data_IF_557233191220
#
_entry.id   IF_557233191220
#
_cell.length_a   1.000
_cell.length_b   1.000
_cell.length_c   1.000
_cell.angle_alpha   90.00
_cell.angle_beta   90.00
_cell.angle_gamma   90.00
#
_symmetry.space_group_name_H-M   'P 1'
#
loop_
_entity.id
_entity.type
_entity.pdbx_description
1 polymer ?
#
# COMPACT_ATOMS: atom_id res chain seq x y z
N UNK A 1 -2.83 15.16 -9.55
CA UNK A 1 -3.08 15.95 -8.35
C UNK A 1 -4.49 17.27 -8.31
N UNK A 2 -4.97 17.98 -9.43
CA UNK A 2 -6.01 18.81 -9.68
C UNK A 2 -7.12 17.67 -9.93
N UNK A 3 -7.16 16.41 -10.74
CA UNK A 3 -8.06 15.76 -11.22
C UNK A 3 -8.65 15.24 -9.46
N UNK A 4 -8.07 14.76 -8.85
CA UNK A 4 -8.05 13.52 -7.08
C UNK A 4 -9.12 15.25 -6.40
N UNK A 5 -8.02 16.23 -6.49
CA UNK A 5 -8.92 17.95 -5.75
C UNK A 5 -10.03 17.87 -6.56
N UNK A 6 -10.55 18.35 -7.91
CA UNK A 6 -12.02 17.83 -8.33
C UNK A 6 -12.98 17.09 -7.99
N UNK A 7 -12.49 15.86 -7.96
CA UNK A 7 -13.21 14.17 -7.69
C UNK A 7 -13.89 14.53 -6.15
N UNK A 8 -12.76 15.08 -5.11
CA UNK A 8 -12.70 14.95 -3.94
C UNK A 8 -14.14 16.30 -3.41
N UNK A 9 -13.69 17.35 -3.83
CA UNK A 9 -15.61 18.28 -4.49
C UNK A 9 -16.97 17.55 -5.02
N UNK A 10 -16.74 17.27 -5.94
CA UNK A 10 -17.69 16.96 -6.65
C UNK A 10 -18.63 15.63 -5.70
N UNK A 11 -17.33 14.75 -5.31
CA UNK A 11 -18.20 13.67 -4.06
C UNK A 11 -19.13 14.51 -2.80
N UNK A 12 -17.88 15.13 -2.05
CA UNK A 12 -18.67 16.50 -1.32
C UNK A 12 -20.25 16.70 -0.70
N UNK A 13 -20.04 17.19 -2.23
CA UNK A 13 -21.24 17.19 -3.00
C UNK A 13 -22.52 16.60 -2.94
N UNK A 14 -21.95 15.53 -3.85
CA UNK A 14 -22.77 14.30 -4.13
C UNK A 14 -23.72 13.92 -2.84
N UNK A 15 -22.90 13.65 -1.90
CA UNK A 15 -22.96 12.50 -0.71
C UNK A 15 -23.99 13.64 0.40
N UNK A 16 -23.46 14.97 0.18
CA UNK A 16 -24.66 16.13 1.05
C UNK A 16 -25.47 16.18 0.49
N UNK A 17 -26.22 15.68 -0.64
CA UNK A 17 -27.54 15.80 -1.00
C UNK A 17 -27.89 14.77 -0.73
N UNK A 18 -27.47 13.76 -0.82
CA UNK A 18 -28.25 12.42 -0.45
C UNK A 18 -28.49 12.07 0.81
N UNK A 19 -27.83 12.72 1.62
CA UNK A 19 -27.76 12.27 3.23
C UNK A 19 -29.53 13.33 3.66
N UNK A 20 -30.04 14.00 2.97
CA UNK A 20 -31.05 15.03 3.40
C UNK A 20 -32.17 14.61 2.99
N UNK A 21 -32.23 13.57 2.23
CA UNK A 21 -33.85 13.12 1.79
C UNK A 21 -34.15 11.75 1.74
N UNK A 22 -33.25 10.71 2.11
CA UNK A 22 -33.64 9.46 3.02
C UNK A 22 -34.53 9.19 4.24
N UNK A 23 -35.51 8.49 4.49
CA UNK A 23 -36.26 7.99 5.59
C UNK A 23 -34.95 7.47 6.97
N UNK A 24 -34.49 7.80 7.51
CA UNK A 24 -33.88 7.35 8.50
C UNK A 24 -33.84 5.61 9.28
N UNK A 25 -34.78 5.73 9.21
CA UNK A 25 -35.93 4.59 9.41
C UNK A 25 -35.43 3.26 8.62
N UNK A 26 -35.38 2.93 7.50
CA UNK A 26 -35.00 2.21 6.50
C UNK A 26 -33.69 1.79 6.22
N UNK A 27 -32.57 2.65 6.95
CA UNK A 27 -31.34 2.44 7.18
C UNK A 27 -30.81 1.53 8.24
N UNK A 28 -31.98 1.22 9.26
CA UNK A 28 -31.99 0.16 10.21
C UNK A 28 -32.25 -1.22 9.78
N UNK A 29 -33.14 -1.49 9.12
CA UNK A 29 -34.15 -2.38 8.49
C UNK A 29 -33.24 -3.29 7.74
N UNK A 30 -32.59 -2.66 6.47
CA UNK A 30 -32.17 -3.58 6.08
C UNK A 30 -30.29 -3.07 5.47
N UNK A 31 -29.49 -3.78 6.46
CA UNK A 31 -28.44 -3.15 6.39
C UNK A 31 -27.23 -4.27 5.59
N UNK A 32 -27.61 -4.79 4.59
CA UNK A 32 -26.71 -5.84 3.99
C UNK A 32 -26.21 -5.11 2.52
N UNK A 33 -27.20 -6.01 1.50
CA UNK A 33 -27.03 -5.81 0.19
C UNK A 33 -26.55 -4.07 -0.19
N UNK A 34 -27.40 -3.21 -0.09
CA UNK A 34 -27.51 -1.93 -0.88
C UNK A 34 -26.53 -0.73 -0.42
N UNK A 35 -25.94 -1.14 0.82
CA UNK A 35 -24.16 -0.67 1.55
C UNK A 35 -23.38 -1.51 0.31
N UNK A 36 -23.50 -2.77 0.26
CA UNK A 36 -22.02 -3.44 -0.23
C UNK A 36 -22.17 -2.52 -1.81
N UNK A 37 -23.59 -2.91 -2.35
CA UNK A 37 -23.26 -2.53 -3.43
C UNK A 37 -23.08 -0.76 -3.89
N UNK A 38 -23.35 -0.06 -3.00
CA UNK A 38 -23.04 1.27 -2.99
C UNK A 38 -21.39 1.44 -2.78
N UNK A 39 -20.92 0.11 -2.02
CA UNK A 39 -19.02 0.63 -1.78
C UNK A 39 -19.01 0.16 -2.92
N UNK A 40 -19.01 -0.90 -3.57
CA UNK A 40 -18.47 -1.63 -4.73
C UNK A 40 -18.77 -0.65 -6.32
N UNK A 41 -19.36 -0.30 -6.39
CA UNK A 41 -20.14 0.88 -7.55
C UNK A 41 -19.06 2.22 -7.30
N UNK A 42 -18.60 2.31 -6.28
CA UNK A 42 -18.24 4.03 -5.74
C UNK A 42 -16.94 3.35 -7.29
N UNK A 43 -16.77 4.25 -7.84
CA UNK A 43 -15.56 4.47 -8.71
C UNK A 43 -13.98 4.56 -7.93
N UNK A 44 -14.05 5.58 -6.72
CA UNK A 44 -13.11 5.67 -5.53
C UNK A 44 -13.00 4.23 -4.48
N UNK A 45 -13.60 3.53 -4.50
CA UNK A 45 -13.49 2.20 -4.05
C UNK A 45 -12.56 1.32 -4.84
N UNK A 46 -12.78 1.31 -6.06
CA UNK A 46 -12.11 0.55 -7.22
C UNK A 46 -10.82 0.94 -7.39
N UNK A 47 -10.34 2.69 -7.52
CA UNK A 47 -9.45 3.05 -8.02
C UNK A 47 -8.23 2.87 -6.68
N UNK A 48 -8.98 3.19 -5.52
CA UNK A 48 -7.78 2.81 -4.36
C UNK A 48 -7.32 1.32 -3.82
N UNK A 49 -8.94 0.66 -4.29
CA UNK A 49 -8.36 -1.02 -4.04
C UNK A 49 -7.44 -1.26 -5.33
N UNK A 50 -7.35 -0.86 -6.07
CA UNK A 50 -6.15 -1.08 -7.27
C UNK A 50 -4.56 -0.40 -6.78
N UNK A 51 -5.37 0.87 -6.54
CA UNK A 51 -3.54 1.65 -5.76
C UNK A 51 -3.25 0.55 -4.34
N UNK A 52 -3.98 0.16 -4.01
CA UNK A 52 -3.64 -0.43 -2.50
C UNK A 52 -2.81 -2.00 -2.88
N UNK A 53 -3.50 -2.65 -3.99
CA UNK A 53 -2.76 -3.84 -4.42
C UNK A 53 -1.70 -3.71 -4.92
N UNK A 54 -1.66 -3.00 -5.53
CA UNK A 54 0.17 -2.12 -6.03
C UNK A 54 0.95 -1.84 -5.29
N UNK A 55 0.64 -1.31 -4.41
CA UNK A 55 1.51 -0.96 -3.22
C UNK A 55 1.56 -2.31 -2.22
N UNK A 56 0.57 -3.32 -1.96
CA UNK A 56 1.34 -4.51 -1.47
C UNK A 56 2.01 -5.87 -1.87
N UNK A 57 1.69 -5.72 -3.84
CA UNK A 57 2.59 -6.70 -3.93
C UNK A 57 4.09 -6.41 -3.67
N UNK A 58 4.83 -5.13 -3.71
CA UNK A 58 6.09 -5.19 -3.13
C UNK A 58 6.56 -5.13 -2.13
N UNK A 59 5.16 -5.07 -1.16
CA UNK A 59 5.13 -5.56 0.75
C UNK A 59 5.60 -6.91 0.83
N UNK A 60 4.57 -7.90 0.04
CA UNK A 60 4.84 -8.86 -0.16
C UNK A 60 5.84 -9.18 -0.18
N UNK A 61 6.61 -9.27 -1.57
CA UNK A 61 7.75 -9.52 -2.13
C UNK A 61 8.84 -9.08 -1.23
N UNK A 62 8.97 -8.14 -0.96
CA UNK A 62 9.96 -7.80 -0.23
C UNK A 62 10.19 -8.60 1.25
N UNK A 63 8.82 -8.99 1.91
CA UNK A 63 8.85 -9.84 3.14
C UNK A 63 9.48 -11.70 2.68
N UNK A 64 8.79 -11.70 1.72
CA UNK A 64 9.34 -13.01 1.35
C UNK A 64 10.90 -13.51 1.05
N UNK A 65 11.41 -11.98 0.28
CA UNK A 65 12.94 -11.54 -0.35
C UNK A 65 13.93 -12.13 0.48
N UNK A 66 13.64 -10.63 1.56
CA UNK A 66 14.63 -10.04 2.32
C UNK A 66 15.59 -11.23 3.29
N UNK A 67 15.01 -12.47 3.62
CA UNK A 67 15.69 -13.73 3.91
C UNK A 67 16.77 -14.05 2.86
N UNK A 68 16.22 -14.38 1.95
CA UNK A 68 16.97 -14.95 0.80
C UNK A 68 17.96 -14.29 -0.26
N UNK A 69 18.00 -12.66 0.34
CA UNK A 69 18.86 -11.63 -0.30
C UNK A 69 19.77 -11.86 0.71
N UNK A 70 19.42 -11.99 1.89
CA UNK A 70 20.72 -11.94 3.57
C UNK A 70 21.39 -13.36 2.97
N UNK A 71 20.54 -14.45 2.59
CA UNK A 71 21.31 -15.54 2.91
C UNK A 71 22.55 -15.31 1.32
N UNK A 72 22.02 -14.65 0.06
CA UNK A 72 22.95 -14.54 -0.77
C UNK A 72 24.18 -14.11 -0.43
N UNK A 73 24.13 -13.33 0.65
CA UNK A 73 25.62 -12.13 1.08
C UNK A 73 26.52 -13.19 1.99
N UNK A 74 26.10 -14.85 1.84
CA UNK A 74 26.64 -15.56 2.54
C UNK A 74 27.08 -15.78 4.09
N UNK A 75 25.71 -15.22 4.65
CA UNK A 75 25.49 -15.53 6.03
C UNK A 75 24.53 -16.96 5.89
N UNK A 76 24.95 -17.30 7.13
CA UNK A 76 24.10 -18.75 7.33
C UNK A 76 22.97 -18.51 7.65
N UNK A 77 21.96 -19.34 7.62
CA UNK A 77 20.36 -19.65 7.52
C UNK A 77 19.92 -18.47 8.68
N UNK A 78 20.28 -19.02 10.41
CA UNK A 78 20.26 -18.64 10.98
C UNK A 78 20.48 -17.05 11.17
N UNK A 79 21.70 -16.72 10.91
CA UNK A 79 22.21 -15.11 11.09
C UNK A 79 21.71 -14.57 9.85
N UNK A 80 21.10 -14.85 8.79
CA UNK A 80 20.51 -14.63 7.80
C UNK A 80 18.76 -13.82 8.60
N UNK A 81 18.25 -14.51 9.22
CA UNK A 81 16.95 -14.65 9.82
C UNK A 81 17.19 -13.36 11.01
N UNK A 82 18.22 -13.27 11.39
CA UNK A 82 18.70 -12.56 12.65
C UNK A 82 18.84 -10.98 11.91
N UNK A 83 19.08 -10.86 10.65
CA UNK A 83 20.02 -9.73 10.19
C UNK A 83 18.43 -9.08 9.40
N UNK A 84 17.08 -9.78 9.41
CA UNK A 84 15.92 -9.56 8.95
C UNK A 84 15.61 -8.45 10.08
N UNK A 85 15.55 -8.47 11.20
CA UNK A 85 15.19 -7.82 12.22
C UNK A 85 15.79 -6.01 12.15
N UNK A 86 16.82 -6.22 11.97
CA UNK A 86 16.87 -4.54 11.45
C UNK A 86 16.19 -3.54 10.80
N UNK A 87 16.22 -4.16 9.70
CA UNK A 87 15.51 -3.44 8.20
C UNK A 87 13.78 -3.14 8.91
N UNK A 88 13.70 -4.64 9.67
CA UNK A 88 11.89 -4.63 9.89
C UNK A 88 11.55 -3.43 11.13
N UNK A 89 12.29 -3.24 11.87
CA UNK A 89 12.71 -2.13 13.32
C UNK A 89 12.36 -0.60 12.45
N UNK A 90 13.47 -0.34 11.54
CA UNK A 90 13.63 0.35 10.75
C UNK A 90 11.85 1.02 10.16
N UNK A 91 11.91 0.16 9.24
CA UNK A 91 10.19 -0.01 8.70
C UNK A 91 9.45 0.84 9.29
N UNK A 92 9.23 -0.62 10.80
CA UNK A 92 8.16 0.35 11.92
C UNK A 92 8.50 1.32 12.46
N UNK A 93 10.03 1.83 12.23
CA UNK A 93 9.94 3.63 13.08
C UNK A 93 9.32 4.45 11.66
N UNK A 94 10.04 3.84 10.44
CA UNK A 94 9.26 4.92 9.33
C UNK A 94 7.73 4.98 9.34
N UNK A 95 7.29 3.59 9.66
CA UNK A 95 5.43 3.99 9.76
C UNK A 95 4.95 4.80 10.30
N UNK A 96 5.85 5.21 11.58
CA UNK A 96 5.16 5.67 12.53
C UNK A 96 5.55 7.61 12.75
N UNK A 97 6.75 7.53 11.98
CA UNK A 97 7.04 8.69 11.79
C UNK A 97 6.41 9.36 10.18
N UNK A 98 5.91 8.81 9.28
CA UNK A 98 5.43 8.97 7.83
C UNK A 98 4.01 9.27 8.66
N UNK A 99 3.22 8.42 8.99
CA UNK A 99 1.88 8.75 9.70
C UNK A 99 1.66 9.66 9.84
N UNK A 100 2.75 9.73 11.46
CA UNK A 100 2.43 10.83 12.28
C UNK A 100 2.24 12.46 11.53
N UNK A 101 3.61 12.30 10.60
CA UNK A 101 3.66 13.61 9.60
C UNK A 101 2.16 13.73 8.97
N UNK A 102 1.84 13.02 8.12
CA UNK A 102 0.58 12.80 7.25
C UNK A 102 -0.22 12.99 7.66
N UNK A 103 -0.89 13.02 9.25
CA UNK A 103 -1.82 13.62 9.94
C UNK A 103 -1.64 14.43 10.32
N UNK A 104 -0.40 15.11 10.61
CA UNK A 104 -0.59 16.25 11.24
C UNK A 104 -0.27 17.96 9.99
N UNK A 105 0.01 17.15 8.77
CA UNK A 105 -0.02 18.28 7.60
C UNK A 105 -1.24 17.82 6.64
N UNK A 106 -2.27 16.96 7.42
CA UNK A 106 -3.55 16.41 6.45
C UNK A 106 -3.45 16.16 5.26
N UNK A 107 -2.36 15.96 4.52
CA UNK A 107 -2.01 15.73 3.31
C UNK A 107 -1.07 14.13 3.27
N UNK A 108 -1.81 13.26 2.18
CA UNK A 108 -1.46 11.81 2.29
C UNK A 108 -1.06 11.50 1.20
N UNK A 109 -1.08 12.11 0.09
CA UNK A 109 -0.81 12.26 -1.27
C UNK A 109 0.71 12.39 -1.36
N UNK A 110 1.70 13.35 -1.11
CA UNK A 110 3.06 14.04 -0.92
C UNK A 110 3.44 12.93 -0.16
N UNK A 111 3.19 12.51 1.14
CA UNK A 111 3.75 11.35 1.63
C UNK A 111 4.08 10.11 0.64
N UNK A 112 3.10 9.69 0.34
CA UNK A 112 2.99 8.33 -0.56
C UNK A 112 3.78 8.39 -1.61
N UNK A 113 4.14 9.71 -2.48
CA UNK A 113 4.54 9.84 -3.29
C UNK A 113 6.51 9.78 -2.91
N UNK A 114 6.60 10.77 -2.03
CA UNK A 114 8.04 10.50 -1.56
C UNK A 114 8.72 9.30 -0.76
N UNK A 115 7.33 8.27 0.04
CA UNK A 115 7.81 6.68 0.29
C UNK A 115 8.03 5.60 -1.51
N UNK A 116 7.15 5.74 -2.43
CA UNK A 116 7.46 5.45 -4.15
C UNK A 116 9.20 6.08 -3.58
N UNK A 117 9.38 7.22 -4.05
CA UNK A 117 10.61 7.56 -4.25
C UNK A 117 11.65 7.19 -3.79
N UNK A 118 11.69 6.73 -2.50
CA UNK A 118 12.21 6.51 -1.23
C UNK A 118 12.79 4.83 -1.90
N UNK A 119 11.56 4.08 -1.58
CA UNK A 119 11.48 2.74 -2.04
C UNK A 119 11.83 2.40 -3.64
N UNK A 120 11.74 3.28 -4.62
CA UNK A 120 12.77 3.09 -5.87
C UNK A 120 14.19 3.23 -6.03
N UNK A 121 14.29 4.57 -5.04
CA UNK A 121 15.71 4.43 -4.96
C UNK A 121 16.68 3.62 -4.45
N UNK A 122 15.48 2.58 -3.18
CA UNK A 122 15.89 1.48 -2.11
C UNK A 122 16.77 0.04 -3.64
N UNK A 123 15.15 -0.13 -4.05
CA UNK A 123 15.16 -0.90 -5.35
C UNK A 123 16.52 -0.85 -6.47
N UNK A 124 16.79 0.61 -6.53
CA UNK A 124 17.93 0.52 -7.68
C UNK A 124 19.12 0.23 -6.92
N UNK A 125 19.93 0.74 -5.89
CA UNK A 125 20.68 0.26 -4.91
C UNK A 125 21.04 -1.52 -4.81
N UNK A 126 19.36 -1.96 -4.68
CA UNK A 126 19.77 -3.61 -4.86
C UNK A 126 19.85 -4.18 -5.86
N UNK A 127 20.08 -3.32 -7.20
CA UNK A 127 19.92 -3.83 -8.49
C UNK A 127 21.17 -4.00 -9.02
N UNK A 128 22.16 -2.24 -8.67
CA UNK A 128 22.83 -1.72 -9.42
C UNK A 128 24.17 -2.27 -8.69
N UNK A 129 24.64 -2.36 -7.53
CA UNK A 129 25.59 -3.03 -7.05
C UNK A 129 26.22 -4.57 -6.56
N UNK A 130 27.13 -4.75 -6.54
CA UNK A 130 27.67 -6.32 -5.88
C UNK A 130 28.19 -5.96 -4.08
N UNK A 131 28.01 -5.29 -4.29
CA UNK A 131 28.59 -5.25 -3.11
C UNK A 131 27.17 -5.20 -1.81
N UNK A 132 27.72 -6.19 -1.28
CA UNK A 132 27.43 -7.10 0.15
C UNK A 132 26.66 -5.95 0.91
N UNK A 133 27.20 -4.99 1.24
CA UNK A 133 26.73 -3.66 2.69
C UNK A 133 25.92 -2.67 1.70
N UNK A 134 26.53 -2.24 0.19
CA UNK A 134 25.37 -1.47 -0.19
C UNK A 134 24.12 -2.25 -0.32
N UNK A 135 23.58 -2.88 -0.61
CA UNK A 135 22.84 -3.99 -0.90
C UNK A 135 21.96 -4.13 0.27
N UNK A 136 22.70 -4.24 1.38
CA UNK A 136 21.88 -4.51 3.11
C UNK A 136 21.53 -3.09 3.63
N UNK A 137 22.01 -1.71 3.06
CA UNK A 137 21.46 -0.50 3.21
C UNK A 137 20.76 -0.39 2.02
N UNK A 138 20.48 -0.95 1.09
CA UNK A 138 19.49 -1.02 0.28
C UNK A 138 17.54 -1.36 0.73
N UNK A 139 17.99 -2.64 1.61
CA UNK A 139 16.74 -3.26 2.43
C UNK A 139 16.40 -2.12 3.44
N UNK A 140 17.22 -1.57 4.08
CA UNK A 140 16.46 -0.28 4.99
C UNK A 140 15.74 0.75 4.23
N UNK A 141 15.87 1.17 3.10
CA UNK A 141 15.61 2.22 2.29
C UNK A 141 14.03 1.52 1.56
N UNK A 142 14.51 0.21 1.29
CA UNK A 142 13.06 -0.35 0.25
C UNK A 142 11.87 -0.42 1.35
N UNK A 143 12.49 -0.53 2.80
CA UNK A 143 11.54 -1.06 3.70
C UNK A 143 11.22 0.35 4.19
N UNK A 144 11.90 1.09 4.29
CA UNK A 144 11.25 2.59 4.81
C UNK A 144 10.44 3.24 4.02
N UNK A 145 10.75 3.07 2.65
CA UNK A 145 9.53 3.64 1.87
C UNK A 145 8.22 2.92 1.87
N UNK A 146 8.48 1.39 1.52
CA UNK A 146 7.06 1.07 1.08
C UNK A 146 6.55 0.39 2.18
N UNK A 147 6.48 0.51 3.45
CA UNK A 147 5.75 -0.04 4.49
C UNK A 147 4.56 1.24 4.45
N UNK A 148 4.92 2.57 4.63
CA UNK A 148 4.27 3.16 5.31
C UNK A 148 3.53 3.49 4.24
N UNK A 149 3.16 3.30 3.12
CA UNK A 149 2.17 3.67 2.01
C UNK A 149 1.22 2.85 2.32
N UNK A 150 1.43 1.99 3.11
CA UNK A 150 0.19 1.09 3.14
C UNK A 150 -1.18 1.49 3.74
N UNK A 151 -0.48 1.83 5.29
CA UNK A 151 -1.39 2.73 6.15
C UNK A 151 -2.08 4.04 5.94
N UNK A 152 -1.28 4.55 5.15
CA UNK A 152 -1.31 5.73 4.11
C UNK A 152 -2.71 5.90 3.41
N UNK A 153 -2.66 4.53 2.40
CA UNK A 153 -3.62 4.37 1.42
C UNK A 153 -5.28 3.73 2.34
N UNK A 154 -4.88 3.09 3.20
CA UNK A 154 -6.34 2.48 3.98
C UNK A 154 -6.83 3.78 4.46
N UNK A 155 -6.04 4.45 5.65
CA UNK A 155 -6.49 5.80 5.60
C UNK A 155 -7.16 7.11 4.60
N UNK A 156 -6.87 7.24 3.44
CA UNK A 156 -7.42 7.80 2.78
C UNK A 156 -8.35 7.22 2.30
N UNK A 157 -8.63 5.74 2.09
CA UNK A 157 -10.65 5.24 1.36
C UNK A 157 -10.75 5.59 2.82
N UNK A 158 -10.49 5.00 3.89
CA UNK A 158 -11.70 5.29 5.49
C UNK A 158 -11.61 6.59 5.43
N UNK A 159 -11.47 8.21 5.15
CA UNK A 159 -11.54 9.19 5.23
C UNK A 159 -12.72 9.94 4.03
N UNK A 160 -12.48 9.23 2.65
CA UNK A 160 -13.70 9.22 1.45
C UNK A 160 -14.54 8.44 1.47
N UNK A 161 -14.66 7.82 2.45
CA UNK A 161 -16.28 6.94 2.66
C UNK A 161 -17.15 7.33 3.61
N UNK A 162 -18.85 7.62 3.17
CA UNK A 162 -19.45 7.98 4.01
C UNK A 162 -20.68 7.50 4.15
N UNK A 163 -21.13 6.72 4.35
CA UNK A 163 -21.80 6.39 6.04
C UNK A 163 -20.52 5.73 6.60
N UNK A 164 -20.89 5.12 7.72
CA UNK A 164 -20.18 3.88 8.88
C UNK A 164 -20.16 2.83 7.99
N UNK A 165 -21.37 2.21 7.47
CA UNK A 165 -21.18 0.92 6.90
C UNK A 165 -20.74 0.90 5.27
N UNK A 166 -20.71 1.74 4.50
CA UNK A 166 -19.88 2.26 3.34
C UNK A 166 -18.74 1.79 3.64
N UNK A 167 -18.23 2.77 4.58
CA UNK A 167 -16.49 2.71 4.85
C UNK A 167 -16.26 1.25 5.43
N UNK A 168 -16.46 0.50 6.32
CA UNK A 168 -16.45 -0.85 7.03
C UNK A 168 -16.57 -1.95 5.51
N UNK A 169 -17.55 -1.75 4.72
CA UNK A 169 -17.21 -2.33 3.73
C UNK A 169 -16.20 -2.27 2.32
N UNK A 170 -16.37 -0.91 2.09
CA UNK A 170 -14.97 -0.47 1.44
C UNK A 170 -13.81 -0.96 1.89
N UNK A 171 -13.15 -0.70 2.52
CA UNK A 171 -12.20 -0.83 3.48
C UNK A 171 -11.82 -2.59 3.45
N UNK A 172 -12.66 -3.74 3.70
CA UNK A 172 -12.78 -4.55 3.71
C UNK A 172 -12.27 -5.39 2.21
N UNK A 173 -13.43 -4.73 1.24
CA UNK A 173 -13.22 -4.72 0.32
C UNK A 173 -11.81 -4.66 -0.73
N UNK A 174 -11.07 -3.70 0.33
CA UNK A 174 -9.88 -2.93 -0.46
C UNK A 174 -8.89 -4.04 0.14
N UNK A 175 -9.11 -4.43 1.61
CA UNK A 175 -8.03 -5.73 2.11
C UNK A 175 -8.48 -6.88 1.37
N UNK A 176 -10.03 -7.35 0.82
CA UNK A 176 -9.45 -8.49 0.19
C UNK A 176 -9.07 -8.53 -1.13
N UNK A 177 -9.07 -7.42 -2.08
CA UNK A 177 -8.65 -7.71 -3.08
C UNK A 177 -6.96 -7.46 -3.20
N UNK A 178 -6.51 -6.82 -2.02
CA UNK A 178 -5.01 -6.24 -1.50
C UNK A 178 -4.48 -7.59 -1.15
N UNK A 179 -4.76 -8.55 -0.72
CA UNK A 179 -4.59 -10.17 -0.30
C UNK A 179 -4.35 -10.74 -1.84
N UNK A 180 -5.21 -10.57 -2.43
CA UNK A 180 -4.68 -11.34 -4.08
C UNK A 180 -3.59 -11.06 -4.80
N UNK A 181 -2.74 -10.10 -3.89
CA UNK A 181 -1.81 -10.10 -4.24
C UNK A 181 -0.67 -10.38 -3.91
N UNK A 182 -1.03 -11.33 -3.01
CA UNK A 182 0.38 -12.15 -2.30
C UNK A 182 0.35 -13.12 -2.92
N UNK A 183 -0.98 -13.26 -3.92
CA UNK A 183 -0.78 -14.70 -4.92
C UNK A 183 0.16 -14.46 -5.57
N UNK A 184 0.01 -13.78 -6.33
CA UNK A 184 0.89 -13.06 -7.57
C UNK A 184 2.29 -12.52 -7.14
N UNK A 185 2.49 -12.49 -6.09
CA UNK A 185 4.10 -11.83 -5.42
C UNK A 185 4.88 -13.61 -5.25
N UNK A 186 3.80 -14.53 -4.23
CA UNK A 186 4.24 -16.09 -4.41
C UNK A 186 4.51 -16.65 -5.86
N UNK A 187 3.74 -16.68 -6.75
CA UNK A 187 3.94 -17.04 -7.87
C UNK A 187 4.48 -16.68 -8.79
N UNK A 188 5.27 -15.15 -9.34
CA UNK A 188 6.24 -14.91 -9.45
C UNK A 188 7.43 -14.44 -9.07
N UNK A 189 8.03 -14.97 -7.26
CA UNK A 189 8.92 -15.92 -7.55
C UNK A 189 9.32 -17.60 -7.66
N UNK A 190 8.46 -18.25 -8.06
CA UNK A 190 8.31 -19.44 -8.42
C UNK A 190 8.97 -19.60 -10.13
N UNK A 191 8.70 -18.56 -10.78
CA UNK A 191 8.88 -17.99 -12.14
C UNK A 191 10.32 -17.82 -12.57
N UNK A 192 11.29 -17.92 -11.54
CA UNK A 192 13.02 -18.00 -12.20
C UNK A 192 13.61 -16.87 -12.28
N UNK A 193 13.80 -15.67 -12.29
CA UNK A 193 14.98 -15.29 -12.22
C UNK A 193 14.70 -13.63 -11.87
N UNK A 194 15.34 -13.03 -10.86
CA UNK A 194 15.35 -12.03 -10.04
C UNK A 194 15.22 -11.12 -10.34
N UNK A 195 16.01 -10.78 -11.81
CA UNK A 195 15.95 -9.99 -12.41
C UNK A 195 14.91 -9.54 -12.87
N UNK A 196 14.38 -9.83 -13.39
CA UNK A 196 12.33 -10.03 -14.08
C UNK A 196 11.79 -9.46 -12.86
N UNK A 197 11.52 -9.72 -11.53
CA UNK A 197 11.11 -9.76 -10.90
C UNK A 197 11.36 -8.61 -10.28
N UNK A 198 12.63 -7.94 -10.07
CA UNK A 198 13.00 -6.29 -9.67
C UNK A 198 12.30 -5.62 -10.36
N UNK A 199 12.24 -5.91 -11.95
CA UNK A 199 12.40 -4.78 -12.76
C UNK A 199 10.09 -4.93 -12.96
N UNK A 200 9.69 -5.63 -12.69
CA UNK A 200 8.22 -6.10 -12.36
C UNK A 200 8.04 -4.89 -11.42
N UNK A 201 8.36 -4.64 -10.25
CA UNK A 201 8.35 -4.26 -8.54
C UNK A 201 8.38 -2.69 -9.18
N UNK A 202 9.02 -2.20 -9.73
CA UNK A 202 9.83 -1.34 -10.52
C UNK A 202 8.73 -0.59 -11.28
N UNK A 203 8.60 -1.37 -12.25
CA UNK A 203 7.23 -0.80 -13.29
C UNK A 203 5.84 -0.95 -12.59
N UNK A 204 5.60 -1.65 -11.48
CA UNK A 204 4.56 -1.40 -10.73
C UNK A 204 4.53 -0.35 -10.16
N UNK A 205 5.49 -0.33 -9.08
CA UNK A 205 5.55 1.43 -8.25
C UNK A 205 5.72 2.61 -9.70
N UNK A 206 5.95 2.54 -10.60
CA UNK A 206 6.38 3.51 -11.54
C UNK A 206 4.63 4.11 -12.14
N UNK A 207 3.81 2.65 -12.04
CA UNK A 207 2.83 2.93 -12.38
C UNK A 207 1.55 3.53 -11.35
N UNK A 208 1.88 3.65 -10.20
CA UNK A 208 1.22 4.15 -8.79
C UNK A 208 1.81 6.08 -8.95
N UNK A 209 2.86 6.42 -9.52
CA UNK A 209 3.18 7.83 -9.48
C UNK A 209 3.21 8.44 -10.95
#
# INVERSE_FOLDING_TARGET
MVLILLMKSKMRNSVSKNWRSGPRYILLIFPGWHWVRMAFLNWNTILLSLNFFAIITPIYSYSLFLPTIIKSLGYKAVHAQLLTVPPNVGAFLSVLLVTWLSDKYRMRGPFMLAGCVVAIAGYIMLISNNHHTIQYGGTFLVAAGVFPCSPLVMGWLANNLAPHYVRATGTGAQIMIANCAAFIATFTYLAADAYVFWSSLLRAMLTIL
#
